data_IF_969831763763
#
_entry.id   IF_969831763763
#
_cell.length_a   1.000
_cell.length_b   1.000
_cell.length_c   1.000
_cell.angle_alpha   90.00
_cell.angle_beta   90.00
_cell.angle_gamma   90.00
#
_symmetry.space_group_name_H-M   'P 1'
#
loop_
_entity.id
_entity.type
_entity.pdbx_description
1 polymer ?
#
# COMPACT_ATOMS: atom_id res chain seq x y z
N UNK A 1 13.55 1.83 5.05
CA UNK A 1 12.59 1.32 3.79
C UNK A 1 11.52 2.30 4.35
N UNK A 2 10.96 2.62 3.04
CA UNK A 2 9.74 3.20 2.96
C UNK A 2 8.67 2.44 3.93
N UNK A 3 7.66 3.17 4.73
CA UNK A 3 6.71 2.54 5.17
C UNK A 3 5.25 3.50 4.97
N UNK A 4 4.18 3.20 5.41
CA UNK A 4 2.81 3.83 5.36
C UNK A 4 3.04 4.55 6.73
N UNK A 5 2.98 6.03 6.73
CA UNK A 5 3.14 6.82 7.27
C UNK A 5 2.37 7.65 7.83
N UNK A 6 1.43 7.79 6.94
CA UNK A 6 -0.29 8.10 7.30
C UNK A 6 -1.47 7.37 8.08
N UNK A 7 -1.00 5.65 7.96
CA UNK A 7 -1.65 4.75 8.55
C UNK A 7 -1.35 5.23 10.15
N UNK A 8 0.42 5.26 10.18
CA UNK A 8 1.08 5.42 11.88
C UNK A 8 0.45 6.63 12.29
N UNK A 9 0.29 7.87 11.79
CA UNK A 9 -0.30 9.46 12.09
C UNK A 9 -1.30 9.13 12.54
N UNK A 10 -2.44 8.56 11.37
CA UNK A 10 -3.87 7.98 11.66
C UNK A 10 -4.27 7.27 12.97
N UNK A 11 -3.41 6.34 13.24
CA UNK A 11 -4.13 5.29 14.53
C UNK A 11 -3.45 5.39 15.76
N UNK A 12 -2.27 6.38 15.50
CA UNK A 12 -1.72 7.03 16.38
C UNK A 12 -2.96 8.63 16.94
N UNK A 13 -3.64 9.24 16.55
CA UNK A 13 -4.52 10.17 16.96
C UNK A 13 -5.76 9.40 17.32
N UNK A 14 -6.42 8.08 16.28
CA UNK A 14 -7.59 7.44 16.56
C UNK A 14 -7.06 7.14 18.62
N UNK A 15 -6.24 6.32 18.66
CA UNK A 15 -5.70 6.02 20.15
C UNK A 15 -5.30 7.06 20.87
N UNK A 16 -5.84 8.69 20.73
CA UNK A 16 -5.77 9.56 21.26
C UNK A 16 -4.36 10.08 21.91
N UNK A 17 -3.16 9.88 21.23
CA UNK A 17 -1.54 9.34 21.56
C UNK A 17 -0.71 10.74 20.83
N UNK A 18 -0.36 10.87 21.71
CA UNK A 18 1.15 11.77 21.39
C UNK A 18 2.24 11.24 20.41
N UNK A 19 3.16 11.80 20.24
CA UNK A 19 4.76 10.97 19.18
C UNK A 19 5.46 10.66 20.38
N UNK A 20 5.44 11.16 21.78
CA UNK A 20 5.69 10.59 22.66
C UNK A 20 5.37 9.27 23.53
N UNK A 21 3.49 9.10 23.78
CA UNK A 21 3.26 7.84 23.99
C UNK A 21 3.37 6.74 22.97
N UNK A 22 3.44 7.29 21.74
CA UNK A 22 3.42 5.98 20.74
C UNK A 22 4.89 5.58 20.89
N UNK A 23 6.19 6.83 21.03
CA UNK A 23 7.06 5.91 21.21
C UNK A 23 7.75 4.95 22.80
N UNK A 24 6.78 5.63 23.92
CA UNK A 24 6.86 4.61 24.99
C UNK A 24 6.33 3.26 24.91
N UNK A 25 4.65 3.45 23.83
CA UNK A 25 4.31 2.07 23.95
C UNK A 25 4.94 1.55 22.73
N UNK A 26 5.52 1.67 21.57
CA UNK A 26 6.49 1.00 20.97
C UNK A 26 7.92 0.43 21.21
N UNK A 27 8.35 1.15 22.46
CA UNK A 27 9.91 0.72 22.83
C UNK A 27 10.98 1.71 21.69
N UNK A 28 10.31 2.74 21.17
CA UNK A 28 11.67 3.59 20.37
C UNK A 28 11.51 4.92 20.65
N UNK A 29 12.45 5.64 20.29
CA UNK A 29 13.24 6.68 20.43
C UNK A 29 11.77 8.19 19.84
N UNK A 30 11.53 8.82 20.47
CA UNK A 30 10.79 9.91 20.20
C UNK A 30 11.09 10.06 19.07
N UNK A 31 12.79 10.89 18.53
CA UNK A 31 13.18 10.91 17.16
C UNK A 31 12.88 10.14 16.34
N UNK A 32 12.69 8.63 16.37
CA UNK A 32 12.46 7.70 15.29
C UNK A 32 10.81 7.85 15.21
N UNK A 33 10.45 8.01 16.05
CA UNK A 33 8.66 8.53 15.45
C UNK A 33 8.60 9.56 14.76
N UNK A 34 9.03 11.00 15.16
CA UNK A 34 9.06 12.09 14.10
C UNK A 34 9.59 11.59 12.99
N UNK A 35 10.77 10.79 12.60
CA UNK A 35 10.99 10.80 11.52
C UNK A 35 10.41 9.97 10.52
N UNK A 36 9.74 8.93 11.08
CA UNK A 36 8.71 7.88 10.48
C UNK A 36 7.95 8.65 9.84
N UNK A 37 7.08 9.61 10.81
CA UNK A 37 6.05 10.37 10.84
C UNK A 37 6.29 11.39 9.59
N UNK A 38 7.60 12.36 9.41
CA UNK A 38 7.86 12.91 8.41
C UNK A 38 8.58 12.74 7.49
N UNK A 39 9.40 11.09 7.34
CA UNK A 39 10.04 10.70 5.98
C UNK A 39 9.96 9.37 5.38
N UNK A 40 8.49 9.57 6.12
CA UNK A 40 7.77 7.42 5.66
C UNK A 40 8.90 6.47 5.90
N UNK A 41 9.92 6.74 6.78
CA UNK A 41 11.20 5.90 6.62
C UNK A 41 11.38 4.91 7.73
N UNK A 42 11.56 3.70 7.82
CA UNK A 42 11.54 2.64 9.19
C UNK A 42 12.58 1.47 9.11
N UNK A 43 12.95 1.36 10.28
CA UNK A 43 13.83 0.01 9.56
C UNK A 43 13.36 -1.59 10.04
N UNK A 44 13.30 -2.54 9.43
CA UNK A 44 12.77 -3.52 9.97
C UNK A 44 12.23 -3.43 11.55
N UNK A 45 13.12 -3.76 11.98
CA UNK A 45 12.48 -3.34 13.61
C UNK A 45 11.79 -2.63 14.15
N UNK A 46 11.93 -1.19 13.68
CA UNK A 46 10.91 0.01 14.30
C UNK A 46 9.47 -0.07 13.41
N UNK A 47 9.34 -0.63 12.08
CA UNK A 47 8.34 -1.22 11.65
C UNK A 47 7.35 -2.82 12.23
N UNK A 48 8.24 -3.29 13.20
CA UNK A 48 7.81 -4.25 14.14
C UNK A 48 7.23 -4.13 15.13
N UNK A 49 8.11 -3.07 15.51
CA UNK A 49 7.68 -2.32 16.74
C UNK A 49 6.26 -1.63 17.09
N UNK A 50 6.76 -0.84 15.94
CA UNK A 50 5.16 0.04 15.55
C UNK A 50 3.45 -0.84 15.33
N UNK A 51 4.25 -1.53 14.08
CA UNK A 51 2.81 -2.65 13.97
C UNK A 51 2.10 -2.87 15.23
N UNK A 52 3.46 -3.59 16.17
CA UNK A 52 2.65 -4.08 17.59
C UNK A 52 2.12 -3.34 18.62
N UNK A 53 2.60 -2.24 18.68
CA UNK A 53 1.93 -1.32 19.30
C UNK A 53 0.81 -0.42 19.05
N UNK A 54 1.01 -0.43 17.80
CA UNK A 54 -0.75 -0.43 16.75
C UNK A 54 -1.71 -1.27 17.18
N UNK A 55 -1.43 -2.53 17.44
CA UNK A 55 -1.93 -3.82 17.28
C UNK A 55 -2.76 -4.02 15.91
N UNK A 56 -1.81 -3.88 14.57
CA UNK A 56 -2.06 -4.40 13.27
C UNK A 56 -0.61 -5.48 12.87
N UNK A 57 -1.31 -5.69 11.73
CA UNK A 57 -0.23 -6.64 10.82
C UNK A 57 0.93 -5.73 10.22
N UNK A 58 2.40 -6.18 10.64
CA UNK A 58 3.43 -6.01 9.82
C UNK A 58 2.75 -4.82 8.96
N UNK A 59 2.27 -6.53 8.11
CA UNK A 59 2.07 -6.06 6.32
C UNK A 59 1.49 -5.00 5.96
N UNK A 60 0.73 -4.51 7.29
CA UNK A 60 -0.84 -3.17 6.96
C UNK A 60 0.67 -1.60 7.09
N UNK A 61 1.56 -1.85 7.26
CA UNK A 61 2.54 -0.56 7.68
C UNK A 61 3.26 -0.12 5.96
N UNK A 62 3.21 -1.64 4.89
CA UNK A 62 3.75 -1.49 4.17
C UNK A 62 3.44 -0.49 3.12
N UNK A 63 4.57 0.30 2.70
CA UNK A 63 5.07 1.71 1.98
C UNK A 63 3.77 1.27 -0.14
N UNK A 64 2.56 1.70 0.18
CA UNK A 64 1.88 1.50 -1.23
C UNK A 64 2.40 2.85 -2.14
N UNK A 65 3.47 3.02 -3.00
CA UNK A 65 3.77 3.75 -3.57
C UNK A 65 2.17 4.60 -4.10
N UNK A 66 2.11 5.88 -4.24
CA UNK A 66 1.35 6.55 -4.35
C UNK A 66 1.68 6.90 -6.23
N UNK A 67 1.57 6.11 -7.00
CA UNK A 67 2.70 5.58 -8.20
C UNK A 67 1.52 7.21 -9.36
N UNK A 68 0.59 7.11 -8.98
CA UNK A 68 -0.10 7.73 -10.38
C UNK A 68 -0.38 9.43 -10.32
N UNK A 69 0.61 10.31 -9.06
CA UNK A 69 0.24 11.31 -8.87
C UNK A 69 1.67 12.11 -9.44
N UNK A 70 1.91 13.08 -10.79
CA UNK A 70 0.54 13.44 -11.24
C UNK A 70 0.52 12.54 -12.18
N UNK A 71 -1.28 12.98 -12.85
CA UNK A 71 -1.56 12.24 -14.05
C UNK A 71 -0.63 12.44 -15.20
N UNK A 72 -0.21 10.56 -15.91
CA UNK A 72 0.60 10.72 -16.84
C UNK A 72 -0.10 11.00 -17.85
N UNK A 73 -1.09 11.46 -18.78
CA UNK A 73 -1.63 12.13 -19.60
C UNK A 73 -1.59 13.73 -19.31
N UNK A 74 -2.47 14.31 -18.31
CA UNK A 74 -2.85 15.32 -18.02
C UNK A 74 -1.68 16.35 -17.82
N UNK A 75 -1.67 15.34 -16.62
CA UNK A 75 -0.24 16.02 -15.31
C UNK A 75 -1.02 17.11 -14.18
N UNK A 76 -2.97 16.50 -13.98
CA UNK A 76 -3.13 17.36 -12.83
C UNK A 76 -3.17 15.89 -11.78
N UNK A 77 -3.04 17.12 -10.56
CA UNK A 77 -3.45 16.54 -9.13
C UNK A 77 -4.26 15.82 -8.78
N UNK A 78 -5.47 15.63 -9.87
CA UNK A 78 -6.53 15.33 -8.95
C UNK A 78 -7.25 13.97 -9.39
N UNK A 79 -6.48 13.09 -8.56
CA UNK A 79 -6.18 11.48 -8.84
C UNK A 79 -7.00 10.84 -7.62
N UNK A 80 -7.76 10.12 -7.89
CA UNK A 80 -8.61 9.14 -6.97
C UNK A 80 -7.89 7.90 -6.88
N UNK A 81 -8.54 7.72 -5.52
CA UNK A 81 -7.46 5.89 -5.71
C UNK A 81 -8.79 5.42 -4.92
N UNK A 82 -9.05 3.89 -5.32
CA UNK A 82 -10.17 2.97 -4.38
C UNK A 82 -9.30 3.13 -3.43
N UNK A 83 -10.49 2.51 -2.10
CA UNK A 83 -9.70 2.28 -0.64
C UNK A 83 -8.63 1.52 -0.24
N UNK A 84 -9.31 0.54 -0.99
CA UNK A 84 -9.03 -1.57 -0.76
C UNK A 84 -8.60 -1.70 -2.05
N UNK A 85 -7.39 -2.62 -2.02
CA UNK A 85 -7.30 -3.73 -3.35
C UNK A 85 -8.42 -4.73 -3.28
N UNK A 86 -9.05 -4.95 -4.58
CA UNK A 86 -10.32 -5.60 -4.50
C UNK A 86 -10.10 -6.73 -5.55
N UNK A 87 -10.54 -8.04 -5.42
CA UNK A 87 -10.78 -9.38 -6.84
C UNK A 87 -11.36 -9.04 -7.40
N UNK A 88 -10.44 -8.94 -8.83
CA UNK A 88 -11.34 -8.85 -10.04
C UNK A 88 -11.93 -9.91 -10.62
N UNK A 89 -13.33 -10.01 -10.05
CA UNK A 89 -13.41 -11.47 -10.64
C UNK A 89 -15.07 -11.41 -11.46
N UNK A 90 -15.22 -11.68 -12.55
CA UNK A 90 -15.81 -11.33 -13.91
C UNK A 90 -16.39 -12.51 -14.39
N UNK A 91 -18.05 -12.97 -14.73
CA UNK A 91 -17.82 -14.05 -16.21
C UNK A 91 -17.26 -13.74 -16.82
N UNK A 92 -16.40 -13.97 -17.32
CA UNK A 92 -15.68 -13.64 -18.39
C UNK A 92 -14.26 -14.26 -18.04
N UNK A 93 -13.09 -13.10 -18.95
CA UNK A 93 -11.45 -13.08 -19.28
C UNK A 93 -11.09 -12.61 -17.79
N UNK A 94 -9.79 -13.20 -17.26
CA UNK A 94 -9.22 -12.46 -16.47
C UNK A 94 -8.20 -11.39 -16.85
N UNK A 95 -8.38 -10.44 -15.86
CA UNK A 95 -7.94 -8.77 -16.29
C UNK A 95 -6.30 -9.35 -16.07
N UNK A 96 -5.62 -10.27 -15.62
CA UNK A 96 -4.46 -10.84 -15.11
C UNK A 96 -4.35 -12.15 -15.00
N UNK A 97 -4.24 -12.90 -16.52
CA UNK A 97 -4.58 -14.39 -16.55
C UNK A 97 -3.50 -15.14 -15.49
N UNK A 98 -3.77 -16.33 -15.09
CA UNK A 98 -2.97 -16.88 -14.43
C UNK A 98 -2.30 -16.72 -13.24
N UNK A 99 -2.58 -15.05 -12.84
CA UNK A 99 -2.01 -14.36 -11.74
C UNK A 99 -2.79 -14.84 -10.72
N UNK A 100 -3.80 -15.53 -10.40
CA UNK A 100 -4.73 -15.19 -9.17
C UNK A 100 -4.58 -16.69 -8.49
N UNK A 101 -5.03 -16.27 -7.26
CA UNK A 101 -5.35 -17.72 -6.25
C UNK A 101 -6.27 -18.84 -6.37
N UNK A 102 -6.69 -19.79 -6.27
CA UNK A 102 -7.80 -20.69 -6.02
C UNK A 102 -8.19 -20.98 -7.54
N UNK A 103 -9.19 -21.97 -6.77
CA UNK A 103 -10.48 -22.30 -8.63
C UNK A 103 -10.86 -21.58 -9.43
N UNK A 104 -11.08 -20.10 -9.13
CA UNK A 104 -11.36 -19.15 -9.68
C UNK A 104 -10.30 -17.83 -10.40
N UNK A 105 -8.91 -18.59 -10.05
CA UNK A 105 -7.65 -17.28 -10.83
C UNK A 105 -7.79 -15.77 -10.24
N UNK A 106 -8.24 -15.46 -9.00
CA UNK A 106 -9.04 -13.96 -8.68
C UNK A 106 -7.50 -13.61 -8.11
N UNK A 107 -6.93 -12.44 -9.34
CA UNK A 107 -6.01 -11.33 -8.78
C UNK A 107 -6.38 -10.18 -8.07
N UNK A 108 -5.41 -9.46 -7.18
CA UNK A 108 -6.26 -8.03 -6.51
C UNK A 108 -5.49 -7.33 -7.11
N UNK A 109 -6.30 -5.72 -7.66
CA UNK A 109 -6.12 -4.95 -8.19
C UNK A 109 -6.68 -3.42 -7.09
N UNK A 110 -5.83 -2.48 -7.67
CA UNK A 110 -6.09 -1.34 -7.29
C UNK A 110 -6.70 -0.37 -8.05
N UNK A 111 -7.61 0.33 -8.47
CA UNK A 111 -7.81 1.47 -9.50
C UNK A 111 -7.24 2.59 -8.99
N UNK A 112 -6.66 3.53 -9.85
CA UNK A 112 -6.83 5.22 -10.02
C UNK A 112 -7.22 5.82 -10.73
N UNK A 113 -7.93 6.82 -10.68
CA UNK A 113 -8.98 7.46 -11.66
C UNK A 113 -8.20 9.23 -11.84
N UNK A 114 -7.74 9.81 -12.71
CA UNK A 114 -7.81 11.26 -12.47
C UNK A 114 -8.95 11.86 -13.11
N UNK A 115 -9.46 12.56 -12.15
CA UNK A 115 -11.19 13.52 -12.39
C UNK A 115 -11.19 14.29 -14.17
N UNK A 116 -9.73 14.80 -13.92
CA UNK A 116 -9.73 15.87 -15.08
C UNK A 116 -9.65 14.84 -16.79
N UNK A 117 -8.71 14.11 -16.73
CA UNK A 117 -9.28 13.26 -18.26
C UNK A 117 -9.92 11.83 -18.53
N UNK A 118 -10.01 11.54 -16.91
CA UNK A 118 -10.60 9.86 -17.10
C UNK A 118 -9.35 8.71 -17.30
N UNK A 119 -8.02 8.90 -17.04
CA UNK A 119 -6.76 8.23 -17.01
C UNK A 119 -7.42 7.18 -16.20
N UNK A 120 -7.25 6.03 -16.40
CA UNK A 120 -7.66 4.85 -15.26
C UNK A 120 -6.01 4.04 -15.33
N UNK A 121 -5.61 3.90 -14.12
CA UNK A 121 -4.41 3.22 -13.83
C UNK A 121 -4.73 1.84 -13.10
N UNK A 122 -4.51 0.88 -13.37
CA UNK A 122 -4.75 -0.31 -12.46
C UNK A 122 -3.22 -0.71 -11.93
N UNK A 123 -3.10 -0.98 -10.47
CA UNK A 123 -2.32 -1.46 -10.01
C UNK A 123 -2.48 -3.26 -9.41
N UNK A 124 -1.30 -4.05 -10.02
CA UNK A 124 -1.49 -4.98 -9.34
C UNK A 124 -0.92 -4.95 -7.91
N UNK A 125 -1.65 -5.64 -6.51
CA UNK A 125 -0.73 -6.26 -5.42
C UNK A 125 0.45 -6.51 -5.31
N UNK A 126 1.44 -6.55 -4.34
CA UNK A 126 2.42 -7.14 -4.41
C UNK A 126 2.31 -9.13 -4.91
N UNK A 127 1.43 -9.52 -4.06
CA UNK A 127 1.69 -10.74 -4.31
C UNK A 127 1.00 -11.28 -5.58
N UNK A 128 0.60 -10.46 -6.13
CA UNK A 128 0.36 -10.70 -7.54
C UNK A 128 1.75 -10.33 -8.58
N UNK A 129 2.34 -9.29 -8.27
CA UNK A 129 3.67 -8.81 -8.92
C UNK A 129 4.35 -10.44 -8.33
N UNK A 130 4.36 -10.72 -7.44
CA UNK A 130 5.54 -11.60 -6.95
C UNK A 130 5.05 -12.96 -7.94
N UNK A 131 3.76 -12.75 -7.88
CA UNK A 131 3.69 -14.49 -8.88
C UNK A 131 3.97 -14.02 -10.53
N UNK A 132 3.69 -12.80 -10.55
CA UNK A 132 4.35 -12.25 -12.35
C UNK A 132 5.92 -12.82 -12.39
N UNK A 133 6.87 -12.66 -11.69
CA UNK A 133 7.94 -12.62 -11.77
C UNK A 133 8.43 -14.21 -12.11
N UNK A 134 7.43 -14.72 -11.18
CA UNK A 134 7.84 -16.16 -11.14
C UNK A 134 6.61 -16.69 -12.36
N UNK A 135 6.23 -16.47 -12.94
CA UNK A 135 5.21 -17.04 -14.25
C UNK A 135 5.29 -17.30 -15.42
N UNK A 136 5.49 -18.88 -15.90
CA UNK A 136 5.96 -18.96 -16.94
C UNK A 136 4.63 -18.57 -18.17
N UNK A 137 3.81 -17.71 -17.96
CA UNK A 137 2.90 -17.59 -18.77
C UNK A 137 3.02 -16.49 -19.19
N UNK A 138 3.63 -15.28 -18.65
CA UNK A 138 3.68 -14.06 -19.11
C UNK A 138 5.30 -13.96 -18.91
N UNK A 139 5.53 -13.10 -20.15
CA UNK A 139 6.84 -12.49 -20.45
C UNK A 139 7.47 -11.57 -20.24
N UNK A 140 8.86 -11.34 -19.85
CA UNK A 140 9.60 -9.59 -19.87
C UNK A 140 10.29 -9.19 -20.92
N UNK A 141 9.47 -8.29 -21.46
CA UNK A 141 9.84 -7.44 -22.48
C UNK A 141 10.33 -6.15 -22.08
#
# INVERSE_FOLDING_TARGET
MKINADLVVRLRKEKAWSQEKLANASGLNVRTIQRVEKEASASLHSKKALASALEIPVQDLDFEENIMKPCPLCKSDDIYQYKEYFQYSGVGEELLPKLGKGMFGTATICPFVCAECGFIRLMASSEVRDRLVQSEHWKKI
#
